data_IF_846579862079
#
_entry.id   IF_846579862079
#
_cell.length_a   1.000
_cell.length_b   1.000
_cell.length_c   1.000
_cell.angle_alpha   90.00
_cell.angle_beta   90.00
_cell.angle_gamma   90.00
#
_symmetry.space_group_name_H-M   'P 1'
#
loop_
_entity.id
_entity.type
_entity.pdbx_description
1 polymer ?
#
# COMPACT_ATOMS: atom_id res chain seq x y z
N UNK A 1 14.55 -40.62 -68.52
CA UNK A 1 15.60 -39.52 -68.75
C UNK A 1 16.05 -39.94 -66.86
N UNK A 2 16.99 -40.16 -66.72
CA UNK A 2 17.98 -39.63 -65.52
C UNK A 2 18.71 -38.34 -65.19
N UNK A 3 18.07 -37.94 -64.15
CA UNK A 3 18.88 -36.58 -63.97
C UNK A 3 19.43 -36.98 -62.94
N UNK A 4 21.14 -36.55 -63.13
CA UNK A 4 22.69 -36.63 -62.65
C UNK A 4 22.40 -35.61 -61.48
N UNK A 5 23.44 -36.28 -60.19
CA UNK A 5 23.78 -35.34 -58.90
C UNK A 5 24.82 -34.11 -59.36
N UNK A 6 24.46 -33.21 -58.71
CA UNK A 6 26.40 -32.62 -58.13
C UNK A 6 26.05 -32.01 -56.83
N UNK A 7 26.29 -32.22 -55.63
CA UNK A 7 26.75 -31.67 -54.55
C UNK A 7 27.86 -30.97 -54.93
N UNK A 8 27.79 -29.46 -54.44
CA UNK A 8 28.50 -28.76 -54.63
C UNK A 8 29.02 -28.17 -53.43
N UNK A 9 30.55 -29.37 -52.85
CA UNK A 9 31.54 -28.78 -52.28
C UNK A 9 32.16 -27.10 -52.15
N UNK A 10 31.37 -26.44 -51.16
CA UNK A 10 32.23 -25.32 -50.96
C UNK A 10 33.45 -25.10 -50.46
N UNK A 11 34.74 -25.30 -51.11
CA UNK A 11 35.83 -25.27 -50.10
C UNK A 11 36.26 -23.88 -49.44
N UNK A 12 35.99 -24.43 -48.20
CA UNK A 12 36.85 -23.43 -47.61
C UNK A 12 38.36 -22.82 -47.71
N UNK A 13 38.68 -21.86 -48.30
CA UNK A 13 39.82 -21.43 -48.75
C UNK A 13 40.23 -20.92 -47.06
N UNK A 14 41.07 -21.65 -46.69
CA UNK A 14 41.62 -20.97 -44.90
C UNK A 14 41.90 -19.46 -45.48
N UNK A 15 41.44 -18.65 -44.73
CA UNK A 15 41.99 -17.44 -44.43
C UNK A 15 41.66 -17.56 -42.51
N UNK A 16 42.80 -17.65 -42.19
CA UNK A 16 43.05 -16.80 -40.70
C UNK A 16 42.35 -16.08 -40.35
N UNK A 17 41.25 -16.25 -39.81
CA UNK A 17 40.44 -14.93 -39.49
C UNK A 17 41.44 -14.44 -38.24
N UNK A 18 41.97 -13.15 -37.98
CA UNK A 18 42.80 -13.00 -37.25
C UNK A 18 42.35 -13.13 -35.78
N UNK A 19 42.91 -13.31 -34.85
CA UNK A 19 42.80 -13.62 -33.84
C UNK A 19 41.86 -12.14 -32.66
N UNK A 20 42.46 -11.35 -33.47
CA UNK A 20 41.79 -10.20 -32.44
C UNK A 20 40.49 -10.22 -32.29
N UNK A 21 39.81 -10.40 -33.50
CA UNK A 21 38.24 -10.48 -33.74
C UNK A 21 37.47 -11.43 -32.38
N UNK A 22 38.30 -12.69 -32.78
CA UNK A 22 37.72 -13.71 -31.05
C UNK A 22 38.13 -12.83 -29.83
N UNK A 23 39.43 -12.42 -29.77
CA UNK A 23 39.65 -11.66 -28.43
C UNK A 23 38.62 -10.80 -28.25
N UNK A 24 38.28 -9.57 -28.87
CA UNK A 24 37.40 -8.83 -28.59
C UNK A 24 35.86 -9.09 -28.10
N UNK A 25 35.19 -10.28 -29.02
CA UNK A 25 34.20 -11.11 -28.23
C UNK A 25 34.26 -11.45 -27.57
N UNK A 26 35.50 -11.69 -26.58
CA UNK A 26 35.50 -12.46 -25.66
C UNK A 26 35.36 -11.48 -24.19
N UNK A 27 35.75 -10.54 -25.00
CA UNK A 27 36.21 -9.14 -23.93
C UNK A 27 35.06 -8.98 -23.43
N UNK A 28 33.74 -8.79 -25.05
CA UNK A 28 32.81 -8.25 -24.70
C UNK A 28 31.33 -8.68 -24.00
N UNK A 29 31.57 -10.06 -23.95
CA UNK A 29 30.81 -11.23 -23.37
C UNK A 29 31.49 -11.39 -21.65
N UNK A 30 32.77 -10.75 -21.18
CA UNK A 30 32.84 -10.91 -20.04
C UNK A 30 32.83 -9.90 -19.02
N UNK A 31 31.97 -8.57 -19.60
CA UNK A 31 31.86 -7.20 -19.06
C UNK A 31 30.19 -7.40 -18.38
N UNK A 32 29.67 -8.53 -17.99
CA UNK A 32 28.26 -8.29 -18.23
C UNK A 32 27.66 -9.07 -16.83
N UNK A 33 28.23 -8.83 -15.51
CA UNK A 33 27.84 -9.43 -14.15
C UNK A 33 27.57 -7.73 -13.56
N UNK A 34 26.10 -7.51 -13.69
CA UNK A 34 25.80 -6.17 -13.33
C UNK A 34 25.12 -7.01 -11.81
N UNK A 35 26.17 -6.34 -10.78
CA UNK A 35 25.58 -7.07 -9.16
C UNK A 35 24.57 -6.42 -8.85
N UNK A 36 23.51 -7.71 -8.55
CA UNK A 36 22.18 -7.71 -7.65
C UNK A 36 22.60 -6.94 -6.54
N UNK A 37 21.36 -6.26 -6.44
CA UNK A 37 22.21 -5.27 -4.83
C UNK A 37 21.46 -6.41 -3.85
N UNK A 38 22.85 -6.83 -3.27
CA UNK A 38 22.57 -7.44 -1.84
C UNK A 38 22.47 -6.87 -0.82
N UNK A 39 21.70 -6.99 0.01
CA UNK A 39 21.14 -6.54 1.65
C UNK A 39 22.35 -5.97 1.80
N UNK A 40 22.74 -4.92 2.21
CA UNK A 40 23.91 -4.62 3.45
C UNK A 40 23.97 -4.76 4.54
N UNK A 41 24.24 -6.09 4.94
CA UNK A 41 24.33 -6.74 6.15
C UNK A 41 25.54 -5.96 7.19
N UNK A 42 25.42 -4.49 7.53
CA UNK A 42 26.12 -3.63 8.23
C UNK A 42 25.74 -4.62 9.53
N UNK A 43 27.14 -4.91 9.71
CA UNK A 43 26.71 -5.45 11.52
C UNK A 43 27.21 -3.85 12.38
N UNK A 44 26.34 -3.48 13.09
CA UNK A 44 26.51 -1.76 14.02
C UNK A 44 27.61 -2.45 15.23
N UNK A 45 28.94 -2.27 15.59
CA UNK A 45 29.27 -2.47 16.41
C UNK A 45 28.71 -1.77 17.32
N UNK A 46 28.22 -2.80 18.38
CA UNK A 46 27.28 -2.92 19.35
C UNK A 46 28.50 -1.60 20.37
N UNK A 47 28.49 0.23 20.51
CA UNK A 47 29.49 0.64 21.38
C UNK A 47 28.98 -0.06 23.24
N UNK A 48 30.61 0.26 23.13
CA UNK A 48 30.73 -0.72 24.53
C UNK A 48 29.86 0.08 25.78
N UNK A 49 28.70 -0.58 26.36
CA UNK A 49 27.67 0.25 27.25
C UNK A 49 28.91 1.06 28.33
N UNK A 50 28.99 2.37 28.11
CA UNK A 50 29.05 2.95 28.74
C UNK A 50 28.51 2.91 30.52
N UNK A 51 28.99 2.24 31.48
CA UNK A 51 28.24 1.93 32.73
C UNK A 51 28.03 3.32 33.08
N UNK A 52 26.61 3.72 32.81
CA UNK A 52 26.15 5.13 33.46
C UNK A 52 26.58 5.14 35.24
N UNK A 53 27.18 6.02 36.08
CA UNK A 53 26.64 5.80 37.11
C UNK A 53 25.37 6.29 37.34
N UNK A 54 25.08 5.24 38.29
CA UNK A 54 23.29 4.83 39.07
C UNK A 54 23.20 6.28 39.63
N UNK A 55 22.89 7.21 38.95
CA UNK A 55 22.38 8.67 39.51
C UNK A 55 22.18 9.57 38.46
N UNK A 56 21.85 9.57 37.29
CA UNK A 56 21.43 10.42 36.51
C UNK A 56 19.50 10.29 36.07
N UNK A 57 19.05 10.83 36.97
CA UNK A 57 17.78 10.90 36.18
C UNK A 57 17.54 11.35 35.13
N UNK A 58 17.00 10.38 34.27
CA UNK A 58 16.55 11.23 32.80
C UNK A 58 16.39 12.47 32.50
N UNK A 59 16.81 13.31 31.80
CA UNK A 59 16.00 14.50 31.29
C UNK A 59 14.54 14.42 31.25
N UNK A 60 13.57 14.91 31.46
CA UNK A 60 12.19 15.40 31.13
C UNK A 60 12.37 14.70 29.65
N UNK A 61 11.72 13.73 28.72
CA UNK A 61 11.86 13.53 27.16
C UNK A 61 10.81 15.08 27.16
N UNK A 62 11.13 15.17 25.71
CA UNK A 62 10.02 15.91 25.11
C UNK A 62 8.53 15.35 25.22
N UNK A 63 7.71 15.98 25.71
CA UNK A 63 6.09 16.11 25.99
C UNK A 63 5.59 14.35 24.86
N UNK A 64 5.71 13.60 25.75
CA UNK A 64 4.88 12.31 24.69
C UNK A 64 4.15 13.10 24.21
N UNK A 65 3.75 12.56 22.77
CA UNK A 65 2.81 13.18 21.74
C UNK A 65 1.58 11.91 22.09
N UNK A 66 0.60 12.91 22.29
CA UNK A 66 -0.64 12.08 22.52
C UNK A 66 -0.57 10.75 22.58
N UNK A 67 -0.82 10.10 23.58
CA UNK A 67 -0.59 8.44 22.27
C UNK A 67 -1.61 7.88 21.87
N UNK A 68 -2.17 8.03 20.73
CA UNK A 68 -3.27 7.92 19.91
C UNK A 68 -2.94 6.78 18.92
N UNK A 69 -2.48 5.62 19.09
CA UNK A 69 -2.77 4.49 18.25
C UNK A 69 -2.58 3.01 18.91
N UNK A 70 -3.77 3.44 20.10
CA UNK A 70 -4.18 1.70 20.50
C UNK A 70 -5.41 2.15 21.25
N UNK A 71 -6.29 0.87 21.03
CA UNK A 71 -7.58 0.86 21.54
C UNK A 71 -7.31 1.74 22.84
N UNK A 72 -8.05 3.20 23.18
CA UNK A 72 -8.18 4.13 24.12
C UNK A 72 -10.05 3.46 23.87
N UNK A 73 -9.88 2.84 26.15
CA UNK A 73 -10.96 2.59 26.12
C UNK A 73 -12.48 3.26 25.64
N UNK A 74 -11.91 4.40 25.07
CA UNK A 74 -13.08 5.64 24.43
C UNK A 74 -12.80 5.92 22.94
N UNK A 75 -12.45 5.15 22.30
CA UNK A 75 -12.37 5.12 21.20
C UNK A 75 -13.96 4.80 20.26
N UNK A 76 -13.89 5.26 19.14
CA UNK A 76 -15.06 4.77 18.18
C UNK A 76 -14.70 4.85 16.84
N UNK A 77 -15.19 3.62 15.89
CA UNK A 77 -15.09 4.41 14.64
C UNK A 77 -16.22 4.07 14.00
N UNK A 78 -16.40 4.85 12.76
CA UNK A 78 -16.81 4.30 11.84
C UNK A 78 -16.68 4.10 10.42
N UNK A 79 -17.31 2.78 9.90
CA UNK A 79 -16.35 2.11 8.73
C UNK A 79 -17.39 1.88 7.78
N UNK A 80 -17.69 1.95 6.32
CA UNK A 80 -18.40 1.64 5.36
C UNK A 80 -17.54 0.79 4.35
N UNK A 81 -18.06 0.50 3.61
CA UNK A 81 -17.42 -0.89 2.72
C UNK A 81 -18.33 -0.75 1.35
N UNK A 82 -18.32 0.11 0.38
CA UNK A 82 -18.75 -0.30 -0.85
C UNK A 82 -18.24 -0.97 -1.94
N UNK A 83 -18.79 -1.61 -2.69
CA UNK A 83 -18.14 -2.62 -4.40
C UNK A 83 -18.49 -2.35 -5.48
N UNK A 84 -17.56 -2.22 -5.94
CA UNK A 84 -17.74 -1.35 -7.66
C UNK A 84 -17.08 -2.71 -7.97
N UNK A 85 -17.78 -3.61 -8.86
CA UNK A 85 -17.13 -4.68 -9.63
C UNK A 85 -16.25 -5.70 -8.57
N UNK A 86 -15.07 -5.64 -9.02
CA UNK A 86 -13.91 -6.46 -7.46
C UNK A 86 -12.94 -5.58 -6.90
N UNK A 87 -13.77 -3.88 -6.93
CA UNK A 87 -12.43 -2.89 -6.13
C UNK A 87 -13.40 -2.63 -4.90
N UNK A 88 -13.16 -2.83 -3.41
CA UNK A 88 -13.57 -1.99 -2.64
C UNK A 88 -13.04 -1.03 -2.27
N UNK A 89 -14.46 -0.07 -2.09
CA UNK A 89 -14.16 0.98 -1.19
C UNK A 89 -14.63 1.00 -0.11
N UNK A 90 -13.77 1.95 0.62
CA UNK A 90 -13.79 1.35 1.91
C UNK A 90 -13.09 3.10 2.95
N UNK A 91 -14.51 3.21 3.82
CA UNK A 91 -14.26 4.57 4.12
C UNK A 91 -14.37 4.25 5.54
N UNK A 92 -13.48 4.91 6.16
CA UNK A 92 -12.69 4.95 7.72
C UNK A 92 -12.85 6.13 8.69
N UNK A 93 -12.77 6.06 9.51
CA UNK A 93 -12.88 7.37 10.56
C UNK A 93 -12.76 7.31 11.83
N UNK A 94 -11.71 7.09 12.89
CA UNK A 94 -11.74 6.96 13.93
C UNK A 94 -10.82 7.66 14.74
N UNK A 95 -11.47 7.82 16.40
CA UNK A 95 -11.05 8.81 17.21
C UNK A 95 -12.06 9.16 18.46
N UNK A 96 -12.03 9.67 19.16
CA UNK A 96 -13.00 9.78 20.45
C UNK A 96 -14.22 9.49 20.50
N UNK A 97 -14.81 8.59 21.32
CA UNK A 97 -16.38 7.90 21.02
C UNK A 97 -17.27 8.67 21.01
N UNK A 98 -17.54 10.10 21.71
CA UNK A 98 -18.76 10.80 21.85
C UNK A 98 -18.25 11.96 20.09
N UNK A 99 -17.23 12.58 19.60
CA UNK A 99 -16.66 13.26 18.91
C UNK A 99 -17.23 12.10 17.44
N UNK A 100 -17.09 11.16 17.46
CA UNK A 100 -17.14 10.21 16.29
C UNK A 100 -18.75 10.24 16.24
N UNK A 101 -19.56 10.08 17.17
CA UNK A 101 -20.96 9.41 17.39
C UNK A 101 -21.40 10.58 16.76
N UNK A 102 -20.68 12.07 17.08
CA UNK A 102 -21.63 13.18 16.87
C UNK A 102 -21.48 13.10 15.43
N UNK A 103 -20.54 13.00 14.53
CA UNK A 103 -20.28 12.50 13.02
C UNK A 103 -21.12 11.90 12.22
N UNK A 104 -22.16 10.78 13.04
CA UNK A 104 -22.93 9.59 12.72
C UNK A 104 -23.69 10.47 11.27
N UNK A 105 -24.58 11.25 11.73
CA UNK A 105 -25.60 12.56 10.54
C UNK A 105 -24.64 12.20 9.39
N UNK A 106 -23.29 13.35 9.29
CA UNK A 106 -22.75 13.48 8.50
C UNK A 106 -22.01 12.59 7.66
N UNK A 107 -21.62 11.26 8.41
CA UNK A 107 -21.29 10.55 7.73
C UNK A 107 -21.80 9.42 6.66
N UNK A 108 -23.27 9.38 7.42
CA UNK A 108 -24.57 8.68 6.69
C UNK A 108 -24.39 8.96 5.43
N UNK A 109 -24.36 10.23 5.52
CA UNK A 109 -24.80 11.73 4.34
C UNK A 109 -23.79 11.46 3.24
N UNK A 110 -22.98 11.39 3.32
CA UNK A 110 -21.31 10.89 2.18
C UNK A 110 -21.55 10.04 2.27
N UNK A 111 -22.04 8.80 2.96
CA UNK A 111 -22.31 7.12 2.10
C UNK A 111 -23.38 7.42 1.42
N UNK A 112 -24.41 7.72 1.18
CA UNK A 112 -25.89 7.73 0.48
C UNK A 112 -25.59 8.45 -0.71
N UNK A 113 -24.40 9.79 -0.35
CA UNK A 113 -24.17 10.81 -1.76
C UNK A 113 -23.36 9.83 -2.67
N UNK A 114 -22.65 8.63 -2.60
CA UNK A 114 -22.00 7.95 -3.19
C UNK A 114 -22.91 7.35 -4.41
N UNK A 115 -22.15 7.66 -5.77
CA UNK A 115 -22.76 7.45 -6.82
C UNK A 115 -21.57 6.93 -7.99
N UNK A 116 -22.03 5.41 -8.32
CA UNK A 116 -20.66 4.71 -9.18
C UNK A 116 -21.33 4.86 -10.81
N UNK A 117 -20.35 4.92 -11.40
CA UNK A 117 -20.43 5.30 -12.65
C UNK A 117 -20.31 3.70 -13.27
N UNK A 118 -21.31 3.91 -14.80
CA UNK A 118 -20.75 2.93 -15.13
C UNK A 118 -19.41 2.00 -16.24
N UNK A 119 -18.81 2.67 -15.63
CA UNK A 119 -16.84 2.57 -15.99
C UNK A 119 -16.63 2.16 -14.61
N UNK A 120 -16.43 1.23 -14.28
CA UNK A 120 -15.57 0.44 -13.21
C UNK A 120 -14.04 0.87 -12.72
N UNK A 121 -13.52 1.28 -13.35
CA UNK A 121 -12.08 1.49 -13.76
C UNK A 121 -11.96 3.11 -12.79
N UNK A 122 -13.29 3.41 -13.26
CA UNK A 122 -13.35 5.19 -12.90
C UNK A 122 -13.68 4.89 -10.90
N UNK A 123 -13.33 6.17 -10.18
CA UNK A 123 -13.77 6.51 -8.76
C UNK A 123 -15.35 6.98 -8.42
N UNK A 124 -16.01 6.14 -7.73
CA UNK A 124 -17.09 7.15 -7.22
C UNK A 124 -17.14 8.40 -6.99
N UNK A 125 -18.43 8.99 -7.44
CA UNK A 125 -18.49 10.63 -6.62
C UNK A 125 -19.20 10.68 -5.72
N UNK A 126 -19.13 11.71 -4.84
CA UNK A 126 -19.70 11.67 -3.11
C UNK A 126 -19.79 13.30 -2.96
N UNK A 127 -20.98 13.14 -2.33
CA UNK A 127 -21.35 14.81 -2.09
C UNK A 127 -20.51 15.12 -0.55
N UNK A 128 -19.95 15.92 -0.62
CA UNK A 128 -18.93 16.18 1.09
C UNK A 128 -20.15 16.79 1.91
N UNK A 129 -19.88 16.86 2.98
CA UNK A 129 -21.26 17.21 4.19
C UNK A 129 -20.95 18.60 4.35
N UNK A 130 -21.53 20.20 4.96
CA UNK A 130 -21.43 21.11 5.23
C UNK A 130 -20.06 20.93 6.21
N UNK A 131 -18.18 22.01 6.06
CA UNK A 131 -17.80 22.02 6.65
C UNK A 131 -16.48 21.20 6.30
N UNK A 132 -17.03 19.73 5.74
CA UNK A 132 -15.98 19.20 5.25
C UNK A 132 -14.82 19.45 3.76
N UNK A 133 -13.61 19.33 4.33
CA UNK A 133 -12.51 19.09 3.26
C UNK A 133 -11.97 18.19 3.02
N UNK A 134 -11.70 18.25 1.43
CA UNK A 134 -11.16 17.00 0.88
C UNK A 134 -9.21 17.14 0.67
N UNK A 135 -8.34 16.33 0.99
CA UNK A 135 -7.17 16.27 0.93
C UNK A 135 -7.03 14.98 -0.10
N UNK A 136 -6.48 15.12 -1.26
CA UNK A 136 -6.10 14.40 -1.89
C UNK A 136 -5.11 13.66 -1.31
N UNK A 137 -4.40 12.39 -1.55
CA UNK A 137 -2.91 11.59 -1.83
C UNK A 137 -2.43 12.48 -2.63
N UNK A 138 -1.05 12.25 -2.25
CA UNK A 138 0.12 12.42 -2.87
C UNK A 138 0.58 11.55 -4.46
N UNK A 139 -0.05 9.80 -3.67
CA UNK A 139 -0.32 8.99 -4.75
C UNK A 139 -1.62 8.70 -5.38
N UNK A 140 -1.88 9.07 -6.83
CA UNK A 140 -3.27 8.94 -6.91
C UNK A 140 -3.49 7.05 -7.31
N UNK A 141 -2.55 6.25 -7.28
CA UNK A 141 -2.73 5.06 -7.74
C UNK A 141 -2.28 4.37 -5.99
N UNK A 142 -1.86 4.80 -5.19
CA UNK A 142 -2.16 4.36 -3.82
C UNK A 142 -3.27 3.83 -3.32
N UNK A 143 -3.37 3.32 -2.77
CA UNK A 143 -4.50 2.10 -1.84
C UNK A 143 -5.72 3.50 -0.82
N UNK A 144 -4.73 4.47 -0.45
CA UNK A 144 -4.94 5.60 0.32
C UNK A 144 -5.54 6.17 -0.58
N UNK A 145 -6.78 6.64 -1.50
CA UNK A 145 -7.32 7.09 -2.81
C UNK A 145 -7.49 8.74 -1.99
N UNK A 146 -8.12 8.88 -0.51
CA UNK A 146 -8.03 10.28 -0.57
C UNK A 146 -8.36 10.42 0.88
N UNK A 147 -8.08 11.59 1.61
CA UNK A 147 -8.45 11.32 3.18
C UNK A 147 -9.84 12.86 3.38
N UNK A 148 -10.72 12.97 3.72
CA UNK A 148 -11.60 13.73 3.88
C UNK A 148 -11.43 14.27 5.84
N UNK A 149 -11.27 15.28 5.45
CA UNK A 149 -11.23 16.16 7.29
C UNK A 149 -12.31 16.27 7.81
N UNK A 150 -13.13 15.67 8.22
CA UNK A 150 -14.25 15.59 8.90
C UNK A 150 -13.99 16.84 10.07
N UNK A 151 -15.20 18.10 10.24
CA UNK A 151 -15.03 19.06 10.68
C UNK A 151 -15.54 18.79 12.14
N UNK A 152 -15.15 19.03 13.33
CA UNK A 152 -15.25 18.68 14.62
C UNK A 152 -15.16 20.22 15.25
N UNK A 153 -16.00 20.25 16.74
CA UNK A 153 -15.67 21.44 17.38
C UNK A 153 -14.35 21.68 18.10
N UNK A 154 -13.18 20.32 18.17
CA UNK A 154 -11.91 20.55 18.35
C UNK A 154 -11.12 20.42 17.27
N UNK A 155 -9.86 19.38 17.55
CA UNK A 155 -9.16 18.68 15.63
C UNK A 155 -10.10 18.55 14.90
N UNK A 156 -10.04 18.47 13.46
CA UNK A 156 -10.96 17.84 12.52
C UNK A 156 -10.23 16.33 12.49
N UNK A 157 -11.30 15.36 12.41
CA UNK A 157 -10.95 14.04 12.38
C UNK A 157 -10.45 13.13 10.69
N UNK A 158 -9.50 12.73 11.01
CA UNK A 158 -8.84 12.13 9.36
C UNK A 158 -9.73 11.00 8.94
N UNK A 159 -10.89 11.17 8.12
CA UNK A 159 -11.90 10.13 7.33
C UNK A 159 -11.01 9.62 6.26
N UNK A 160 -10.23 8.38 6.46
CA UNK A 160 -9.70 7.86 5.57
C UNK A 160 -10.54 7.02 4.28
N UNK A 161 -10.40 7.54 2.52
CA UNK A 161 -10.94 6.71 1.66
C UNK A 161 -9.79 5.65 0.93
N UNK A 162 -10.29 4.42 1.19
CA UNK A 162 -9.16 3.54 0.21
C UNK A 162 -9.66 3.02 -0.65
N UNK A 163 -9.11 2.52 -1.90
CA UNK A 163 -9.45 1.74 -2.64
C UNK A 163 -8.65 0.47 -2.81
N UNK A 164 -9.08 -0.88 -2.64
CA UNK A 164 -8.92 -2.23 -2.68
C UNK A 164 -9.09 -2.76 -3.70
N UNK A 165 -8.37 -2.63 -5.05
CA UNK A 165 -8.93 -3.46 -6.38
C UNK A 165 -8.20 -4.96 -5.24
N UNK A 166 -9.08 -5.86 -5.99
CA UNK A 166 -9.35 -7.34 -5.91
C UNK A 166 -8.35 -7.97 -7.18
N UNK A 167 -7.06 -9.22 -6.99
CA UNK A 167 -6.74 -9.80 -8.29
C UNK A 167 -8.12 -10.79 -8.36
N UNK A 168 -7.82 -10.94 -9.91
CA UNK A 168 -9.50 -11.74 -10.31
C UNK A 168 -9.24 -12.84 -9.99
N UNK A 169 -8.20 -13.57 -9.26
CA UNK A 169 -8.63 -15.37 -8.77
C UNK A 169 -9.09 -15.10 -7.33
N UNK A 170 -9.32 -14.08 -6.70
CA UNK A 170 -9.73 -13.87 -5.55
C UNK A 170 -11.07 -13.97 -5.16
N UNK A 171 -11.98 -14.51 -4.70
CA UNK A 171 -12.99 -14.61 -3.89
C UNK A 171 -13.21 -13.50 -4.01
N UNK A 172 -14.31 -12.60 -4.26
CA UNK A 172 -14.82 -11.63 -3.54
C UNK A 172 -15.81 -11.28 -2.23
N UNK A 173 -16.10 -12.72 -2.36
CA UNK A 173 -17.56 -13.42 -1.28
C UNK A 173 -16.51 -13.39 0.18
N UNK A 174 -16.79 -12.96 1.21
CA UNK A 174 -16.34 -12.46 2.22
C UNK A 174 -15.16 -11.40 2.84
N UNK A 175 -15.05 -10.59 1.80
CA UNK A 175 -13.88 -9.59 1.75
C UNK A 175 -14.66 -8.71 2.90
N UNK A 176 -16.19 -8.26 2.45
CA UNK A 176 -16.60 -7.08 3.87
C UNK A 176 -15.86 -7.27 4.74
N UNK A 177 -17.13 -8.79 5.37
CA UNK A 177 -16.48 -9.62 7.15
C UNK A 177 -15.22 -9.48 7.24
N UNK A 178 -13.86 -9.75 6.29
CA UNK A 178 -12.46 -9.89 6.67
C UNK A 178 -12.12 -8.72 7.13
N UNK A 179 -12.75 -7.47 6.33
CA UNK A 179 -12.21 -6.00 6.46
C UNK A 179 -12.62 -5.39 7.77
N UNK A 180 -14.53 -5.85 7.76
CA UNK A 180 -14.74 -5.57 9.35
C UNK A 180 -14.11 -6.47 10.94
N UNK A 181 -13.72 -7.92 10.59
CA UNK A 181 -12.49 -8.29 11.45
C UNK A 181 -11.35 -7.76 11.60
N UNK A 182 -10.49 -6.50 10.84
CA UNK A 182 -9.43 -6.51 10.62
C UNK A 182 -10.16 -4.86 11.48
N UNK A 183 -10.80 -4.68 11.58
CA UNK A 183 -11.29 -3.41 12.47
C UNK A 183 -11.86 -3.44 13.71
N UNK A 184 -11.76 -4.77 14.20
CA UNK A 184 -12.50 -5.49 15.34
C UNK A 184 -11.25 -5.45 16.09
N UNK A 185 -10.31 -6.11 15.15
CA UNK A 185 -8.93 -6.37 16.04
C UNK A 185 -8.29 -4.85 16.49
N UNK A 186 -8.40 -4.01 15.60
CA UNK A 186 -8.11 -2.68 15.56
C UNK A 186 -8.36 -1.80 16.76
N UNK A 187 -9.53 -2.32 17.16
CA UNK A 187 -10.49 -1.85 18.20
C UNK A 187 -10.31 -2.89 19.22
N UNK A 188 -10.17 -3.69 19.88
CA UNK A 188 -9.78 -5.07 20.76
C UNK A 188 -11.13 -5.37 20.94
N UNK A 189 -12.27 -5.70 20.09
CA UNK A 189 -13.40 -6.26 20.76
C UNK A 189 -13.32 -7.71 19.21
N UNK A 190 -14.48 -8.24 19.88
CA UNK A 190 -14.30 -9.64 19.60
C UNK A 190 -14.98 -9.78 17.79
N UNK A 191 -14.46 -10.54 17.32
CA UNK A 191 -14.68 -11.09 15.62
C UNK A 191 -16.10 -11.25 15.57
N UNK A 192 -16.68 -11.17 14.17
CA UNK A 192 -18.06 -11.51 13.86
C UNK A 192 -17.49 -12.00 12.60
N UNK A 193 -19.13 -13.16 13.16
CA UNK A 193 -19.26 -14.01 12.20
C UNK A 193 -19.85 -13.61 10.42
N UNK A 194 -20.22 -14.45 9.34
CA UNK A 194 -21.19 -13.80 8.77
C UNK A 194 -22.56 -13.94 8.90
N UNK A 195 -23.49 -13.66 8.79
CA UNK A 195 -25.31 -14.05 9.07
C UNK A 195 -25.62 -14.98 8.05
#
# INVERSE_FOLDING_TARGET
MRFCVRASSVRIAGRAAPAWLFALLALALLSGCQKQDEISRYTVKKMPVVERPAKAQNPPGPPRRPAGHGPGMNERMLGAIASQGRTFWVFKVAGPKDTVADQMPHFLSLIQSLKFGKDEALPPEWTLPEGWTEKKDDDPRGMRFTTLLVKTDGEDLPLTVTRLPLPGDRPVDGMPLMIVNLWCEQLGIPEKTAA
#
